data_IF_632127614780
#
_entry.id   IF_632127614780
#
_cell.length_a   1.000
_cell.length_b   1.000
_cell.length_c   1.000
_cell.angle_alpha   90.00
_cell.angle_beta   90.00
_cell.angle_gamma   90.00
#
_symmetry.space_group_name_H-M   'P 1'
#
loop_
_entity.id
_entity.type
_entity.pdbx_description
1 polymer ?
#
# COMPACT_ATOMS: atom_id res chain seq x y z
N UNK A 1 -26.22 93.02 -18.65
CA UNK A 1 -25.92 91.82 -17.88
C UNK A 1 -26.58 90.42 -17.64
N UNK A 2 -25.78 89.87 -18.90
CA UNK A 2 -26.18 88.16 -19.06
C UNK A 2 -24.99 87.64 -18.26
N UNK A 3 -25.63 86.52 -17.05
CA UNK A 3 -24.36 85.44 -16.86
C UNK A 3 -24.42 84.33 -17.57
N UNK A 4 -24.13 84.16 -18.00
CA UNK A 4 -23.99 82.44 -18.93
C UNK A 4 -23.97 81.69 -17.93
N UNK A 5 -24.55 79.78 -17.68
CA UNK A 5 -24.11 79.10 -17.06
C UNK A 5 -23.06 78.45 -18.09
N UNK A 6 -22.13 77.86 -17.58
CA UNK A 6 -21.18 77.30 -18.15
C UNK A 6 -21.68 75.56 -17.68
N UNK A 7 -21.94 74.57 -18.60
CA UNK A 7 -22.38 73.73 -18.49
C UNK A 7 -20.70 72.90 -18.16
N UNK A 8 -20.76 72.32 -16.30
CA UNK A 8 -19.47 71.31 -16.82
C UNK A 8 -19.89 69.68 -17.10
N UNK A 9 -19.25 69.41 -18.59
CA UNK A 9 -19.64 68.36 -18.73
C UNK A 9 -18.03 67.47 -17.96
N UNK A 10 -18.71 66.31 -17.92
CA UNK A 10 -17.81 65.64 -16.53
C UNK A 10 -17.39 64.53 -17.84
N UNK A 11 -16.47 64.29 -18.24
CA UNK A 11 -15.65 63.54 -18.88
C UNK A 11 -15.25 62.45 -17.92
N UNK A 12 -16.25 61.45 -18.08
CA UNK A 12 -15.27 60.22 -17.06
C UNK A 12 -15.04 59.13 -17.80
N UNK A 13 -13.63 59.52 -17.55
CA UNK A 13 -12.48 58.59 -18.13
C UNK A 13 -12.47 56.96 -16.97
N UNK A 14 -13.08 56.11 -17.71
CA UNK A 14 -12.84 55.12 -17.76
C UNK A 14 -11.48 54.16 -17.61
N UNK A 15 -10.78 54.34 -16.84
CA UNK A 15 -9.36 53.67 -16.94
C UNK A 15 -9.92 52.27 -16.91
N UNK A 16 -9.84 51.60 -18.07
CA UNK A 16 -10.09 49.89 -17.75
C UNK A 16 -8.38 49.45 -17.52
N UNK A 17 -8.25 49.18 -16.43
CA UNK A 17 -6.82 48.86 -15.88
C UNK A 17 -7.32 46.94 -16.07
N UNK A 18 -6.63 46.61 -17.37
CA UNK A 18 -6.47 45.19 -17.76
C UNK A 18 -6.02 44.33 -17.25
N UNK A 19 -5.79 43.74 -15.49
CA UNK A 19 -5.08 43.42 -15.17
C UNK A 19 -4.85 41.77 -16.25
N UNK A 20 -3.99 41.95 -16.61
CA UNK A 20 -3.15 40.61 -16.98
C UNK A 20 -3.21 40.09 -16.02
N UNK A 21 -3.26 38.72 -15.35
CA UNK A 21 -3.41 38.22 -14.62
C UNK A 21 -2.39 37.29 -15.21
N UNK A 22 -1.21 37.39 -15.16
CA UNK A 22 -0.43 36.78 -15.41
C UNK A 22 -0.78 35.28 -14.23
N UNK A 23 -1.33 34.77 -14.79
CA UNK A 23 -1.11 33.03 -13.99
C UNK A 23 0.13 32.33 -14.21
N UNK A 24 1.27 32.82 -13.78
CA UNK A 24 2.39 32.05 -13.07
C UNK A 24 1.69 30.50 -12.88
N UNK A 25 1.63 30.01 -13.87
CA UNK A 25 1.18 28.39 -13.78
C UNK A 25 2.57 27.81 -12.70
N UNK A 26 2.43 28.17 -11.56
CA UNK A 26 3.07 27.43 -10.20
C UNK A 26 2.17 25.81 -10.90
N UNK A 27 2.90 25.49 -11.81
CA UNK A 27 2.78 23.79 -11.51
C UNK A 27 3.21 23.12 -10.37
N UNK A 28 2.54 23.54 -8.80
CA UNK A 28 3.00 22.32 -8.03
C UNK A 28 3.50 21.09 -8.92
N UNK A 29 5.17 20.76 -8.92
CA UNK A 29 5.51 19.42 -9.28
C UNK A 29 4.12 18.72 -8.31
N UNK A 30 3.80 17.93 -8.40
CA UNK A 30 3.00 16.96 -7.71
C UNK A 30 4.31 16.40 -6.49
N UNK A 31 4.12 17.02 -5.48
CA UNK A 31 5.32 16.64 -4.43
C UNK A 31 4.93 15.27 -4.54
N UNK A 32 5.69 14.05 -4.84
CA UNK A 32 6.06 12.91 -4.21
C UNK A 32 4.96 12.55 -3.06
N UNK A 33 3.51 12.46 -3.58
CA UNK A 33 2.90 11.91 -3.10
C UNK A 33 3.41 9.89 -2.68
N UNK A 34 3.71 10.08 -1.41
CA UNK A 34 4.11 8.69 -1.63
C UNK A 34 2.80 7.89 -1.47
N UNK A 35 3.47 7.07 -2.93
CA UNK A 35 1.92 6.11 -2.85
C UNK A 35 1.53 5.53 -2.41
N UNK A 36 0.55 5.80 -1.67
CA UNK A 36 -0.39 5.22 -0.78
C UNK A 36 -0.12 3.52 -0.71
N UNK A 37 0.65 3.14 0.29
CA UNK A 37 0.96 1.77 0.44
C UNK A 37 0.63 0.76 1.42
N UNK A 38 0.45 -0.10 1.61
CA UNK A 38 0.57 -1.19 3.10
C UNK A 38 2.03 -0.85 3.96
N UNK A 39 1.89 -1.33 5.25
CA UNK A 39 2.74 -1.29 5.82
C UNK A 39 2.33 -2.76 6.86
N UNK A 40 3.17 -3.71 7.19
CA UNK A 40 2.89 -5.08 7.70
C UNK A 40 3.65 -5.64 8.36
N UNK A 41 3.71 -6.38 9.33
CA UNK A 41 4.24 -7.46 10.00
C UNK A 41 3.63 -8.65 10.67
N UNK A 42 4.48 -9.95 10.52
CA UNK A 42 4.09 -10.98 10.62
C UNK A 42 4.24 -11.86 12.34
N UNK A 43 3.92 -12.03 13.17
CA UNK A 43 4.20 -12.64 14.26
C UNK A 43 4.76 -14.71 14.17
N UNK A 44 5.93 -14.50 14.32
CA UNK A 44 6.39 -16.11 13.78
C UNK A 44 6.35 -16.78 14.74
N UNK A 45 5.92 -18.01 15.32
CA UNK A 45 5.44 -19.28 16.45
C UNK A 45 7.13 -19.08 16.94
N UNK A 46 7.79 -18.75 18.05
CA UNK A 46 9.14 -19.05 18.56
C UNK A 46 10.17 -18.17 18.52
N UNK A 47 9.71 -17.16 17.21
CA UNK A 47 10.66 -16.00 16.91
C UNK A 47 10.03 -14.85 17.59
N UNK A 48 8.96 -14.41 17.44
CA UNK A 48 8.00 -13.07 17.54
C UNK A 48 8.07 -12.25 16.35
N UNK A 49 8.10 -10.94 16.50
CA UNK A 49 7.43 -10.29 15.57
C UNK A 49 8.40 -9.82 14.06
N UNK A 50 8.31 -10.09 12.90
CA UNK A 50 9.41 -9.70 11.88
C UNK A 50 9.56 -8.11 11.83
N UNK A 51 10.56 -8.10 11.55
CA UNK A 51 10.29 -5.99 10.91
C UNK A 51 9.11 -5.53 10.30
N UNK A 52 9.58 -4.59 10.10
CA UNK A 52 8.11 -3.84 9.63
C UNK A 52 8.24 -3.96 7.37
N UNK A 53 7.54 -4.56 7.09
CA UNK A 53 7.56 -4.75 5.57
C UNK A 53 6.48 -3.55 4.64
N UNK A 54 7.33 -3.28 3.41
CA UNK A 54 6.57 -2.40 3.16
C UNK A 54 5.59 -2.65 1.69
N UNK A 55 4.81 -2.27 1.15
CA UNK A 55 3.81 -2.58 -0.04
C UNK A 55 4.62 -3.62 -0.88
N UNK A 56 3.78 -4.21 -1.09
CA UNK A 56 4.57 -5.75 -2.43
C UNK A 56 5.56 -6.07 -2.06
N UNK A 57 6.18 -6.49 -0.33
CA UNK A 57 7.14 -7.11 0.35
C UNK A 57 6.28 -8.27 0.46
N UNK A 58 6.86 -9.10 -0.17
CA UNK A 58 6.60 -10.44 0.61
C UNK A 58 7.74 -10.98 1.76
N UNK A 59 6.25 -11.88 3.02
CA UNK A 59 7.24 -11.51 4.46
C UNK A 59 6.58 -13.37 4.34
N UNK A 60 7.78 -14.16 5.03
CA UNK A 60 7.69 -15.73 5.23
C UNK A 60 8.06 -15.97 6.89
N UNK A 61 7.56 -16.85 7.18
CA UNK A 61 8.24 -16.91 8.52
C UNK A 61 9.19 -18.05 8.69
N UNK A 62 10.34 -17.94 8.82
CA UNK A 62 11.14 -19.05 8.88
C UNK A 62 11.22 -20.62 8.42
N UNK A 63 12.49 -21.37 8.72
CA UNK A 63 12.06 -22.56 7.86
C UNK A 63 11.26 -23.44 9.22
N UNK A 64 10.19 -24.23 9.19
CA UNK A 64 9.43 -24.78 9.97
C UNK A 64 9.10 -24.20 11.16
N UNK A 65 8.87 -22.87 11.05
CA UNK A 65 7.87 -21.57 11.88
C UNK A 65 6.37 -21.74 10.83
N UNK A 66 5.87 -20.75 11.64
CA UNK A 66 4.53 -20.38 10.89
C UNK A 66 3.77 -18.99 11.40
N UNK A 67 2.75 -18.18 10.84
CA UNK A 67 2.26 -16.95 11.40
C UNK A 67 1.37 -17.58 12.31
N UNK A 68 1.27 -16.83 13.73
CA UNK A 68 0.30 -16.63 14.86
C UNK A 68 -0.35 -15.67 14.88
N UNK A 69 0.27 -14.18 14.21
CA UNK A 69 -0.19 -12.87 13.96
C UNK A 69 -0.54 -12.38 13.38
N UNK A 70 -0.61 -11.23 12.99
CA UNK A 70 -0.24 -10.35 11.77
C UNK A 70 -0.59 -8.86 12.37
N UNK A 71 -0.17 -7.58 11.90
CA UNK A 71 -0.87 -6.31 12.38
C UNK A 71 0.04 -5.65 10.68
N UNK A 72 -0.96 -4.69 10.81
CA UNK A 72 -0.92 -3.69 9.25
C UNK A 72 -1.36 -2.33 9.74
N UNK A 73 -0.93 -1.21 8.75
CA UNK A 73 -1.53 -0.24 8.66
C UNK A 73 -1.33 0.69 7.80
N UNK A 74 -1.69 1.86 7.24
CA UNK A 74 -0.59 2.45 5.49
C UNK A 74 -0.05 3.71 5.93
N UNK A 75 0.67 3.79 4.96
CA UNK A 75 1.45 5.17 4.35
C UNK A 75 0.82 5.71 3.10
N UNK A 76 1.47 6.83 3.47
CA UNK A 76 0.95 7.99 2.24
C UNK A 76 -0.66 8.08 2.03
N UNK A 77 -1.50 7.76 3.15
CA UNK A 77 -2.70 7.93 3.11
C UNK A 77 -2.93 9.22 2.76
N UNK A 78 -3.76 9.95 1.81
CA UNK A 78 -4.11 11.43 1.22
C UNK A 78 -4.64 12.28 2.18
N UNK A 79 -4.55 13.64 2.39
CA UNK A 79 -4.60 14.79 3.11
C UNK A 79 -6.16 14.47 3.41
N UNK A 80 -7.04 14.54 4.21
CA UNK A 80 -7.87 14.68 4.53
C UNK A 80 -9.15 13.39 4.38
N UNK A 81 -8.85 12.78 3.14
CA UNK A 81 -9.73 11.25 3.19
C UNK A 81 -9.54 10.24 4.18
N UNK A 82 -11.15 9.76 4.86
CA UNK A 82 -11.22 9.15 5.69
C UNK A 82 -11.26 7.69 5.46
N UNK A 83 -10.96 7.13 6.04
CA UNK A 83 -10.95 5.55 6.51
C UNK A 83 -9.37 5.18 7.20
N UNK A 84 -9.59 3.83 7.22
CA UNK A 84 -8.12 2.87 7.45
C UNK A 84 -8.30 1.69 6.87
N UNK A 85 -7.17 0.82 7.13
CA UNK A 85 -6.88 -0.58 6.80
C UNK A 85 -7.19 -1.34 8.06
N UNK A 86 -8.31 -2.42 7.99
CA UNK A 86 -8.86 -3.38 8.38
C UNK A 86 -8.08 -4.66 8.28
N UNK A 87 -8.34 -5.19 9.08
CA UNK A 87 -7.75 -6.80 8.84
C UNK A 87 -8.38 -7.77 9.97
N UNK A 88 -8.56 -8.70 9.79
CA UNK A 88 -9.37 -10.11 10.56
C UNK A 88 -8.40 -11.28 9.76
N UNK A 89 -8.17 -12.52 11.34
CA UNK A 89 -7.45 -13.37 10.93
C UNK A 89 -8.74 -14.39 11.14
N UNK A 90 -8.32 -16.07 10.79
CA UNK A 90 -8.86 -16.84 11.45
C UNK A 90 -8.11 -17.85 11.96
N UNK A 91 -8.04 -18.04 13.13
CA UNK A 91 -7.67 -18.72 13.67
C UNK A 91 -7.61 -20.07 14.46
N UNK A 92 -6.67 -20.89 13.82
CA UNK A 92 -6.92 -22.49 14.22
C UNK A 92 -7.60 -22.96 15.37
N UNK A 93 -8.60 -23.62 14.98
CA UNK A 93 -9.55 -24.11 16.01
C UNK A 93 -10.09 -23.22 16.73
N UNK A 94 -10.47 -21.76 16.66
CA UNK A 94 -11.10 -20.91 17.17
C UNK A 94 -11.78 -20.06 16.18
N UNK A 95 -11.65 -19.71 14.93
CA UNK A 95 -12.32 -19.04 14.17
C UNK A 95 -11.84 -17.72 13.83
N UNK A 96 -13.03 -17.17 13.20
CA UNK A 96 -12.28 -15.81 12.70
C UNK A 96 -12.30 -14.75 14.09
N UNK A 97 -11.27 -13.94 14.21
CA UNK A 97 -11.30 -13.27 15.18
C UNK A 97 -11.95 -11.76 15.14
N UNK A 98 -12.25 -10.60 15.87
CA UNK A 98 -12.70 -9.35 15.53
C UNK A 98 -11.57 -8.88 14.62
N UNK A 99 -12.21 -7.67 13.67
CA UNK A 99 -11.11 -6.83 13.14
C UNK A 99 -10.66 -5.84 13.48
N UNK A 100 -9.41 -5.92 13.36
CA UNK A 100 -8.14 -4.97 14.08
C UNK A 100 -7.47 -3.56 13.45
N UNK A 101 -6.99 -2.40 13.44
CA UNK A 101 -6.72 -1.71 12.98
C UNK A 101 -5.54 -0.97 13.50
N UNK A 102 -5.15 -0.08 12.25
CA UNK A 102 -3.27 0.53 13.02
C UNK A 102 -2.55 -0.08 13.98
N UNK A 103 -2.26 -1.00 13.69
CA UNK A 103 -1.17 -1.97 14.13
C UNK A 103 -1.19 -2.97 15.11
N UNK A 104 -2.46 -2.75 15.26
CA UNK A 104 -3.05 -3.67 16.44
C UNK A 104 -2.94 -4.90 16.09
N UNK A 105 -2.08 -5.93 17.04
CA UNK A 105 -2.30 -7.37 16.48
C UNK A 105 -3.26 -8.07 16.77
N UNK A 106 -3.51 -9.20 15.58
CA UNK A 106 -4.76 -9.92 15.37
C UNK A 106 -4.21 -11.07 14.99
N UNK A 107 -4.97 -11.68 16.16
CA UNK A 107 -3.63 -13.39 16.22
C UNK A 107 -3.61 -13.75 17.54
N UNK A 108 -2.71 -14.64 17.46
CA UNK A 108 -2.14 -14.95 18.93
C UNK A 108 -0.80 -14.79 19.07
N UNK A 109 -0.10 -14.08 19.92
CA UNK A 109 1.60 -13.96 20.31
C UNK A 109 1.85 -14.98 21.61
N UNK A 110 1.03 -15.51 22.16
CA UNK A 110 1.18 -16.20 23.74
C UNK A 110 0.75 -17.36 23.25
N UNK A 111 -0.01 -18.17 21.79
CA UNK A 111 -0.08 -19.41 22.00
C UNK A 111 0.42 -20.02 20.73
N UNK A 112 0.42 -21.08 20.41
CA UNK A 112 1.23 -22.26 19.70
C UNK A 112 -0.04 -22.26 18.36
N UNK A 113 -1.39 -21.15 18.43
CA UNK A 113 -1.99 -21.41 16.99
C UNK A 113 -1.76 -20.63 16.02
N UNK A 114 -1.56 -21.52 14.82
CA UNK A 114 -1.77 -20.94 13.14
C UNK A 114 -2.61 -20.12 12.89
N UNK A 115 -2.77 -19.16 12.37
CA UNK A 115 -3.38 -18.36 11.31
C UNK A 115 -3.64 -19.72 10.25
N UNK A 116 -4.85 -19.92 9.75
CA UNK A 116 -5.34 -20.64 8.63
C UNK A 116 -6.20 -19.53 7.59
N UNK A 117 -6.48 -18.77 8.05
CA UNK A 117 -7.21 -17.30 6.74
C UNK A 117 -6.72 -15.65 7.22
N UNK A 118 -6.58 -14.86 6.22
CA UNK A 118 -6.63 -13.46 6.25
C UNK A 118 -7.83 -12.78 5.45
N UNK A 119 -8.60 -11.85 6.03
CA UNK A 119 -9.22 -10.80 5.30
C UNK A 119 -8.78 -9.27 5.53
N UNK A 120 -8.38 -8.65 4.64
CA UNK A 120 -8.04 -7.26 4.70
C UNK A 120 -9.10 -6.34 3.66
N UNK A 121 -9.35 -5.15 4.49
CA UNK A 121 -10.62 -4.12 3.99
C UNK A 121 -10.11 -2.18 4.09
N UNK A 122 -10.79 -1.43 3.47
CA UNK A 122 -10.76 -0.74 3.58
C UNK A 122 -11.88 -0.12 3.79
N UNK A 123 -12.32 1.08 4.93
CA UNK A 123 -13.41 1.55 5.51
C UNK A 123 -13.36 2.84 4.57
N UNK A 124 -14.56 3.65 5.29
CA UNK A 124 -14.46 5.03 4.68
C UNK A 124 -14.28 5.24 3.43
N UNK A 125 -13.81 6.54 2.91
CA UNK A 125 -13.72 6.93 1.31
C UNK A 125 -12.38 6.35 0.68
N UNK A 126 -11.91 5.55 1.72
CA UNK A 126 -10.69 4.56 0.98
C UNK A 126 -11.21 3.63 0.53
N UNK A 127 -12.28 2.84 1.01
CA UNK A 127 -12.61 1.72 0.14
C UNK A 127 -13.22 2.19 -1.14
N UNK A 128 -13.64 3.70 -1.68
CA UNK A 128 -14.64 3.88 -2.89
C UNK A 128 -13.26 4.24 -3.55
N UNK A 129 -11.93 4.60 -3.17
CA UNK A 129 -10.57 4.95 -4.25
C UNK A 129 -9.74 4.17 -4.26
N UNK A 130 -9.85 2.85 -3.72
CA UNK A 130 -8.61 1.93 -3.43
C UNK A 130 -8.89 0.73 -3.24
N UNK A 131 -8.39 -0.14 -3.50
CA UNK A 131 -8.28 -1.88 -3.32
C UNK A 131 -7.15 -2.27 -2.43
N UNK A 132 -7.38 -3.08 -1.80
CA UNK A 132 -6.34 -3.47 -1.13
C UNK A 132 -6.52 -5.46 -1.51
N UNK A 133 -5.14 -5.37 -1.98
CA UNK A 133 -4.92 -6.74 -2.37
C UNK A 133 -4.16 -7.60 -1.93
N UNK A 134 -4.14 -8.99 -1.18
CA UNK A 134 -3.67 -10.06 -0.16
C UNK A 134 -3.69 -11.09 -0.92
N UNK A 135 -2.24 -11.82 -0.06
CA UNK A 135 -2.12 -13.26 -0.39
C UNK A 135 -1.23 -13.57 0.27
N UNK A 136 -1.64 -14.98 1.02
CA UNK A 136 -1.26 -15.86 2.28
C UNK A 136 -0.16 -17.13 1.49
N UNK A 137 1.09 -17.44 2.05
CA UNK A 137 1.73 -18.12 1.94
C UNK A 137 1.08 -19.43 2.38
N UNK A 138 0.87 -20.44 1.80
CA UNK A 138 0.30 -21.73 2.67
C UNK A 138 0.33 -23.01 1.79
N UNK A 139 0.78 -24.28 2.68
CA UNK A 139 1.09 -25.39 1.34
C UNK A 139 2.28 -25.15 0.89
N UNK A 140 3.12 -24.88 1.42
CA UNK A 140 4.22 -24.74 0.17
C UNK A 140 3.92 -23.49 -1.54
N UNK A 141 2.90 -23.17 -1.64
CA UNK A 141 2.99 -21.45 -2.26
C UNK A 141 2.59 -20.58 -1.80
N UNK A 142 2.06 -19.79 -2.76
CA UNK A 142 1.14 -18.19 -2.61
C UNK A 142 -0.35 -18.25 -3.05
N UNK A 143 -1.17 -18.34 -2.21
CA UNK A 143 -2.55 -18.05 -2.97
C UNK A 143 -2.43 -17.29 -4.17
N UNK A 144 -3.36 -17.45 -5.10
CA UNK A 144 -3.97 -16.15 -5.62
C UNK A 144 -4.57 -14.85 -4.94
N UNK A 145 -4.03 -13.50 -5.37
CA UNK A 145 -4.50 -12.23 -4.64
C UNK A 145 -5.65 -12.29 -4.79
N UNK A 146 -6.44 -12.04 -3.45
CA UNK A 146 -7.51 -11.38 -2.93
C UNK A 146 -7.80 -10.45 -3.20
N UNK A 147 -8.65 -9.75 -2.70
CA UNK A 147 -9.57 -8.19 -2.25
C UNK A 147 -10.35 -7.78 -1.33
N UNK A 148 -10.29 -6.88 -0.44
CA UNK A 148 -11.26 -6.17 -0.28
C UNK A 148 -12.46 -7.17 0.95
N UNK A 149 -11.93 -7.51 1.22
CA UNK A 149 -12.87 -8.70 2.27
C UNK A 149 -12.70 -10.01 1.66
N UNK A 150 -12.64 -10.73 0.81
CA UNK A 150 -12.18 -11.81 0.33
C UNK A 150 -10.90 -12.43 1.27
N UNK A 151 -11.25 -13.80 1.48
CA UNK A 151 -10.79 -14.84 1.81
C UNK A 151 -9.49 -15.32 1.64
N UNK A 152 -8.16 -14.96 1.60
CA UNK A 152 -7.22 -15.52 1.27
C UNK A 152 -6.49 -16.81 2.47
N UNK A 153 -6.65 -18.04 2.14
CA UNK A 153 -5.97 -19.26 2.87
C UNK A 153 -7.32 -20.13 2.88
N UNK A 154 -7.45 -21.16 3.59
CA UNK A 154 -8.41 -21.82 4.12
C UNK A 154 -8.47 -21.76 5.42
N UNK A 155 -10.60 -22.28 5.71
CA UNK A 155 -10.81 -22.05 7.09
C UNK A 155 -11.02 -23.33 7.09
N UNK A 156 -10.55 -23.61 8.65
CA UNK A 156 -11.22 -24.99 9.36
C UNK A 156 -10.25 -26.60 8.33
N UNK A 157 -9.75 -26.18 7.95
CA UNK A 157 -8.77 -27.08 6.99
C UNK A 157 -7.45 -27.38 7.97
N UNK A 158 -6.92 -26.96 8.78
CA UNK A 158 -5.83 -26.92 9.63
C UNK A 158 -4.37 -27.00 9.10
N UNK A 159 -4.55 -26.05 7.71
CA UNK A 159 -3.48 -25.55 6.98
C UNK A 159 -3.09 -24.34 7.09
N UNK A 160 -1.68 -24.22 7.64
CA UNK A 160 -1.06 -23.05 8.74
C UNK A 160 -0.69 -21.64 7.31
N UNK A 161 -1.16 -20.70 7.53
CA UNK A 161 -0.34 -19.55 7.31
C UNK A 161 1.37 -19.70 7.34
N UNK A 162 1.92 -19.50 6.18
CA UNK A 162 3.66 -19.05 6.44
C UNK A 162 3.82 -18.17 5.82
N UNK A 163 3.50 -16.89 5.47
CA UNK A 163 3.47 -15.72 4.90
C UNK A 163 2.24 -15.12 4.65
N UNK A 164 3.02 -13.48 4.60
CA UNK A 164 1.80 -12.60 4.21
C UNK A 164 2.61 -11.86 3.05
N UNK A 165 1.32 -11.32 2.27
CA UNK A 165 2.09 -10.57 1.40
C UNK A 165 0.55 -9.16 1.11
N UNK A 166 0.78 -8.18 0.98
CA UNK A 166 -0.09 -7.15 0.71
C UNK A 166 0.49 -5.92 -0.02
N UNK A 167 -0.58 -5.36 -0.71
CA UNK A 167 -0.68 -4.41 -1.69
C UNK A 167 -1.41 -3.49 -1.74
N UNK A 168 -1.50 -1.78 -2.31
CA UNK A 168 -2.70 -1.12 -2.18
C UNK A 168 -2.32 -0.72 -3.52
N UNK A 169 -3.61 -0.57 -4.62
CA UNK A 169 -3.93 0.02 -5.48
C UNK A 169 -4.74 1.08 -6.16
N UNK A 170 -5.04 2.06 -6.79
CA UNK A 170 -6.25 2.63 -7.15
C UNK A 170 -7.57 1.44 -7.52
N UNK A 171 -8.30 2.09 -7.24
CA UNK A 171 -9.74 1.86 -7.54
C UNK A 171 -9.65 0.88 -8.99
N UNK A 172 -10.59 -0.07 -9.42
CA UNK A 172 -10.10 -0.60 -10.47
C UNK A 172 -8.80 -0.81 -11.02
N UNK A 173 -7.64 -0.68 -10.81
CA UNK A 173 -6.30 -0.97 -11.07
C UNK A 173 -6.39 -2.42 -11.59
N UNK A 174 -5.04 -2.52 -12.62
CA UNK A 174 -5.39 -4.32 -13.35
C UNK A 174 -4.75 -5.12 -12.06
N UNK A 175 -5.17 -5.89 -11.84
CA UNK A 175 -4.98 -6.99 -10.73
C UNK A 175 -3.19 -7.54 -10.52
N UNK A 176 -2.92 -7.01 -9.38
CA UNK A 176 -1.46 -7.33 -9.03
C UNK A 176 -1.09 -8.75 -9.56
N UNK A 177 0.01 -9.00 -9.99
CA UNK A 177 0.48 -10.52 -10.36
C UNK A 177 1.13 -11.49 -8.98
N UNK A 178 0.84 -10.63 -7.72
CA UNK A 178 1.05 -10.97 -6.66
C UNK A 178 2.51 -11.41 -6.14
N UNK A 179 3.01 -11.96 -5.20
CA UNK A 179 4.44 -12.26 -4.83
C UNK A 179 4.99 -13.24 -5.50
N UNK A 180 6.16 -13.03 -6.73
CA UNK A 180 7.22 -13.46 -7.36
C UNK A 180 8.12 -14.09 -6.72
N UNK A 181 8.14 -14.88 -6.09
CA UNK A 181 9.06 -15.97 -5.63
C UNK A 181 9.85 -16.29 -7.41
N UNK A 182 11.33 -15.35 -7.48
CA UNK A 182 12.16 -16.20 -8.66
C UNK A 182 12.44 -16.86 -7.95
N UNK A 183 12.17 -18.62 -8.27
CA UNK A 183 12.60 -19.30 -7.52
C UNK A 183 13.88 -19.51 -8.38
N UNK A 184 14.71 -19.36 -7.69
CA UNK A 184 16.32 -19.76 -8.03
C UNK A 184 16.56 -21.32 -8.04
N UNK A 185 16.79 -21.37 -9.49
CA UNK A 185 17.11 -22.74 -9.96
C UNK A 185 18.12 -22.88 -9.27
N UNK A 186 19.04 -23.81 -8.38
CA UNK A 186 19.98 -24.06 -7.64
C UNK A 186 20.98 -24.80 -8.37
N UNK A 187 19.94 -25.13 -9.66
CA UNK A 187 21.56 -26.04 -10.72
C UNK A 187 21.55 -25.53 -11.54
N UNK A 188 21.15 -23.63 -11.81
CA UNK A 188 21.86 -23.03 -13.13
C UNK A 188 23.03 -22.35 -12.17
N UNK A 189 23.73 -21.87 -12.86
CA UNK A 189 24.87 -20.85 -12.76
C UNK A 189 24.28 -19.98 -12.81
N UNK A 190 24.60 -19.25 -11.48
CA UNK A 190 24.21 -17.48 -11.03
C UNK A 190 24.89 -16.71 -11.07
N UNK A 191 24.89 -15.63 -11.24
CA UNK A 191 26.22 -14.43 -11.21
C UNK A 191 25.17 -13.40 -10.82
N UNK A 192 25.61 -12.81 -9.55
CA UNK A 192 25.29 -11.74 -9.11
C UNK A 192 26.18 -10.34 -9.39
N UNK A 193 25.81 -9.67 -10.17
CA UNK A 193 26.33 -8.13 -10.40
C UNK A 193 25.71 -7.28 -9.12
N UNK A 194 26.89 -6.95 -8.22
CA UNK A 194 27.17 -6.04 -7.31
C UNK A 194 27.93 -4.93 -7.97
N UNK A 195 27.07 -3.59 -8.01
CA UNK A 195 27.45 -2.14 -8.51
C UNK A 195 27.56 -1.54 -7.47
N UNK A 196 29.16 -1.18 -6.87
CA UNK A 196 29.55 -0.50 -5.81
C UNK A 196 29.27 0.98 -5.62
N UNK A 197 29.52 1.42 -7.08
CA UNK A 197 29.72 2.90 -7.39
C UNK A 197 28.57 3.55 -8.26
N UNK A 198 27.15 2.70 -8.06
CA UNK A 198 26.47 3.49 -9.08
C UNK A 198 26.51 2.94 -10.88
N UNK A 199 25.58 3.43 -11.49
CA UNK A 199 25.65 3.13 -13.31
C UNK A 199 26.85 4.10 -13.73
N UNK A 200 27.71 3.70 -14.38
CA UNK A 200 28.72 4.29 -14.69
C UNK A 200 28.33 4.15 -16.71
N UNK A 201 29.23 5.18 -17.36
CA UNK A 201 29.37 5.25 -18.89
C UNK A 201 29.69 3.82 -19.63
N UNK A 202 29.93 2.85 -18.29
CA UNK A 202 30.18 1.76 -19.15
C UNK A 202 29.03 0.36 -18.72
N UNK A 203 28.05 0.47 -17.75
CA UNK A 203 27.14 0.28 -17.20
C UNK A 203 26.07 -0.63 -18.98
N UNK A 204 25.85 0.56 -19.87
CA UNK A 204 25.16 -0.43 -20.66
C UNK A 204 25.06 -1.21 -21.69
N UNK A 205 27.02 -1.49 -21.66
CA UNK A 205 27.88 -2.52 -22.53
C UNK A 205 28.28 -3.59 -21.92
N UNK A 206 27.86 -3.74 -20.54
CA UNK A 206 27.71 -4.57 -19.58
C UNK A 206 26.39 -5.21 -19.56
N UNK A 207 25.17 -4.66 -20.08
CA UNK A 207 23.82 -5.24 -19.64
C UNK A 207 23.40 -5.38 -21.14
N UNK A 208 23.96 -5.33 -22.28
CA UNK A 208 23.81 -5.52 -24.05
C UNK A 208 23.99 -7.05 -23.72
#
# INVERSE_FOLDING_TARGET
MFFGKIKKTAISIVLAIACVMVTCGITSDPAYAADMGAVYGIYEHGTGWSGYHGDKTAVRAGNGSYVTAIRASLLGQPDGMSGTLSYQVNLSGTGWLSWQENMTPNGSTETDMPLEAVRMAFTGQLAENYDVYYSVYQNGSWTTPVKNGETAGTEGQGLRVDGLWVTVTGKGAAVPEGPNERSVDPTRPMVALTFDDGPSKFTPRILD
#
